data_IF_302345601635
#
_entry.id   IF_302345601635
#
_cell.length_a   1.000
_cell.length_b   1.000
_cell.length_c   1.000
_cell.angle_alpha   90.00
_cell.angle_beta   90.00
_cell.angle_gamma   90.00
#
_symmetry.space_group_name_H-M   'P 1'
#
loop_
_entity.id
_entity.type
_entity.pdbx_description
1 polymer ?
#
# COMPACT_ATOMS: atom_id res chain seq x y z
N UNK A 1 5.98 27.92 -2.47
CA UNK A 1 7.05 26.66 -2.04
C UNK A 1 6.15 25.24 -3.09
N UNK A 2 6.49 24.20 -3.26
CA UNK A 2 5.81 22.78 -4.59
C UNK A 2 5.78 21.91 -3.30
N UNK A 3 5.07 21.80 -2.17
CA UNK A 3 4.90 20.14 -1.74
C UNK A 3 4.86 18.91 -2.41
N UNK A 4 6.20 18.81 -2.99
CA UNK A 4 5.87 17.34 -3.41
C UNK A 4 5.25 15.97 -2.08
N UNK A 5 3.92 15.99 -2.32
CA UNK A 5 3.78 14.33 -1.45
C UNK A 5 3.86 13.49 -2.15
N UNK A 6 5.03 12.72 -1.37
CA UNK A 6 5.41 11.32 -1.66
C UNK A 6 5.06 10.44 -0.83
N UNK A 7 4.08 9.62 -1.47
CA UNK A 7 3.29 8.33 -0.92
C UNK A 7 4.08 7.11 -0.96
N UNK A 8 4.78 6.67 0.57
CA UNK A 8 5.63 5.40 0.23
C UNK A 8 4.84 4.44 0.01
N UNK A 9 4.92 3.62 -1.44
CA UNK A 9 4.28 2.23 -1.38
C UNK A 9 5.47 1.08 -0.49
N UNK A 10 5.28 0.59 0.74
CA UNK A 10 5.67 -0.59 1.18
C UNK A 10 4.85 -2.35 0.93
N UNK A 11 5.60 -2.74 -0.05
CA UNK A 11 4.97 -3.91 0.20
C UNK A 11 5.08 -4.95 1.13
N UNK A 12 3.93 -4.80 2.08
CA UNK A 12 3.91 -5.47 2.86
C UNK A 12 4.53 -7.33 2.74
N UNK A 13 5.60 -7.00 3.56
CA UNK A 13 6.74 -8.41 2.91
C UNK A 13 6.96 -8.78 4.71
N UNK A 14 6.66 -9.75 5.81
CA UNK A 14 7.33 -9.73 6.92
C UNK A 14 8.92 -9.78 6.68
N UNK A 15 9.06 -9.12 7.12
CA UNK A 15 10.42 -8.59 7.59
C UNK A 15 10.98 -9.49 9.00
N UNK A 16 11.12 -10.56 8.46
CA UNK A 16 12.35 -11.91 9.41
C UNK A 16 13.64 -10.69 9.67
N UNK A 17 14.18 -10.05 11.06
CA UNK A 17 15.26 -9.82 10.96
C UNK A 17 16.29 -10.91 10.61
N UNK A 18 16.64 -10.34 8.92
CA UNK A 18 17.88 -10.81 8.10
C UNK A 18 19.06 -10.00 8.84
N UNK A 19 20.20 -10.22 8.98
CA UNK A 19 21.50 -9.67 9.22
C UNK A 19 21.83 -9.34 7.80
N UNK A 20 21.49 -8.18 7.94
CA UNK A 20 21.75 -6.53 6.70
C UNK A 20 22.67 -7.47 5.48
N UNK A 21 21.90 -8.17 4.33
CA UNK A 21 22.33 -8.10 2.61
C UNK A 21 22.23 -6.65 2.27
N UNK A 22 23.43 -5.66 2.03
CA UNK A 22 22.93 -4.46 1.55
C UNK A 22 23.25 -4.25 0.12
N UNK A 23 23.44 -5.51 -0.24
CA UNK A 23 23.26 -5.95 -1.65
C UNK A 23 23.08 -6.89 -2.47
N UNK A 24 22.15 -7.54 -3.44
CA UNK A 24 22.39 -8.73 -3.60
C UNK A 24 23.49 -9.30 -4.33
N UNK A 25 23.79 -10.32 -4.39
CA UNK A 25 25.02 -11.34 -5.07
C UNK A 25 24.56 -11.07 -6.85
N UNK A 26 24.90 -10.62 -7.49
CA UNK A 26 25.48 -11.08 -9.05
C UNK A 26 24.33 -12.17 -9.67
N UNK A 27 24.88 -12.84 -9.54
CA UNK A 27 24.14 -14.81 -9.65
C UNK A 27 23.53 -14.57 -9.40
N UNK A 28 22.89 -13.95 -7.71
CA UNK A 28 21.04 -14.38 -7.45
C UNK A 28 19.91 -13.19 -8.45
N UNK A 29 20.88 -12.20 -8.38
CA UNK A 29 20.15 -11.25 -9.57
C UNK A 29 20.20 -11.41 -11.01
N UNK A 30 20.91 -12.15 -11.38
CA UNK A 30 20.86 -13.03 -13.07
C UNK A 30 19.58 -14.12 -13.36
N UNK A 31 19.82 -14.97 -11.53
CA UNK A 31 18.65 -15.95 -11.38
C UNK A 31 17.56 -15.45 -11.45
N UNK A 32 17.76 -14.18 -10.85
CA UNK A 32 15.71 -13.67 -10.85
C UNK A 32 15.42 -13.16 -12.02
N UNK A 33 16.14 -12.28 -13.09
CA UNK A 33 15.86 -12.13 -14.19
C UNK A 33 15.38 -12.80 -14.87
N UNK A 34 16.21 -14.35 -15.36
CA UNK A 34 16.34 -15.33 -16.18
C UNK A 34 14.68 -15.99 -15.64
N UNK A 35 14.34 -16.28 -14.19
CA UNK A 35 13.07 -16.60 -13.81
C UNK A 35 12.05 -15.93 -14.11
N UNK A 36 12.03 -14.63 -14.16
CA UNK A 36 11.08 -14.02 -14.36
C UNK A 36 10.95 -13.76 -16.08
N UNK A 37 11.61 -13.84 -16.78
CA UNK A 37 12.11 -13.74 -18.10
C UNK A 37 10.98 -14.89 -18.99
N UNK A 38 11.64 -16.44 -18.66
CA UNK A 38 11.33 -16.94 -18.89
C UNK A 38 9.43 -17.38 -18.48
N UNK A 39 9.53 -16.91 -17.26
CA UNK A 39 7.57 -16.90 -17.32
C UNK A 39 6.93 -15.85 -18.20
N UNK A 40 7.10 -14.54 -18.16
CA UNK A 40 6.98 -13.84 -19.80
C UNK A 40 7.06 -14.05 -20.82
N UNK A 41 8.09 -15.09 -21.18
CA UNK A 41 8.18 -15.43 -22.72
C UNK A 41 7.32 -16.84 -22.81
N UNK A 42 7.18 -17.59 -21.98
CA UNK A 42 5.73 -18.65 -21.88
C UNK A 42 4.62 -17.82 -21.98
N UNK A 43 4.15 -16.63 -21.85
CA UNK A 43 2.95 -15.85 -22.12
C UNK A 43 3.38 -15.65 -23.35
N UNK A 44 4.21 -14.70 -24.19
CA UNK A 44 4.70 -14.46 -25.28
C UNK A 44 3.50 -13.22 -26.06
N UNK A 45 2.84 -12.45 -24.37
CA UNK A 45 1.65 -11.35 -24.53
C UNK A 45 0.50 -11.88 -24.61
N UNK A 46 0.01 -13.71 -24.97
CA UNK A 46 -1.19 -14.34 -24.84
C UNK A 46 -2.34 -13.59 -23.67
N UNK A 47 -1.77 -13.19 -22.73
CA UNK A 47 -2.65 -12.32 -21.65
C UNK A 47 -3.03 -10.68 -22.37
N UNK A 48 -2.54 -10.23 -22.71
CA UNK A 48 -2.05 -9.04 -22.54
C UNK A 48 -2.07 -8.02 -24.21
N UNK A 49 -1.92 -9.21 -25.22
CA UNK A 49 -1.55 -8.75 -26.33
C UNK A 49 -0.21 -8.12 -26.50
N UNK A 50 0.69 -7.85 -25.29
CA UNK A 50 2.12 -7.63 -25.35
C UNK A 50 2.81 -8.36 -24.37
N UNK A 51 4.33 -8.00 -24.26
CA UNK A 51 5.10 -8.93 -24.25
C UNK A 51 5.62 -8.09 -22.60
N UNK A 52 5.30 -8.36 -21.33
CA UNK A 52 5.30 -7.68 -20.11
C UNK A 52 6.99 -7.72 -19.19
N UNK A 53 7.72 -8.41 -20.30
CA UNK A 53 9.40 -8.30 -19.44
C UNK A 53 9.65 -6.49 -19.77
N UNK A 54 9.90 -6.51 -18.64
CA UNK A 54 10.46 -4.69 -19.11
C UNK A 54 12.00 -4.24 -18.46
N UNK A 55 12.38 -3.35 -18.58
CA UNK A 55 13.60 -2.80 -18.52
C UNK A 55 13.34 -2.76 -16.53
N UNK A 56 14.55 -3.58 -15.60
CA UNK A 56 13.76 -3.42 -14.64
C UNK A 56 15.64 -3.14 -13.56
N UNK A 57 15.48 -2.44 -12.16
CA UNK A 57 16.55 -1.51 -11.98
C UNK A 57 15.52 -2.60 -10.06
N UNK A 58 17.08 -3.37 -10.09
CA UNK A 58 17.12 -3.53 -8.41
C UNK A 58 18.10 -2.83 -7.45
N UNK A 59 17.22 -1.85 -6.63
CA UNK A 59 17.77 -0.93 -6.06
C UNK A 59 18.31 -1.43 -4.50
N UNK A 60 19.87 -1.10 -4.12
CA UNK A 60 19.44 -1.03 -2.16
C UNK A 60 19.49 -0.22 -2.07
N UNK A 61 18.50 0.39 -0.87
CA UNK A 61 18.20 1.61 -0.32
C UNK A 61 19.45 2.12 0.85
N UNK A 62 20.25 1.34 0.97
CA UNK A 62 21.56 1.67 1.29
C UNK A 62 22.50 1.91 1.00
N UNK A 63 23.20 1.34 0.00
CA UNK A 63 24.22 1.80 -0.56
C UNK A 63 24.00 2.84 -1.86
N UNK A 64 22.58 2.73 -2.28
CA UNK A 64 22.50 3.03 -3.79
C UNK A 64 22.66 2.18 -5.37
N UNK A 65 23.35 1.07 -4.97
CA UNK A 65 23.85 0.11 -5.73
C UNK A 65 22.69 -0.29 -6.63
N UNK A 66 23.02 -0.20 -7.90
CA UNK A 66 22.15 -0.80 -9.02
C UNK A 66 22.47 -1.84 -9.91
N UNK A 67 21.59 -3.15 -9.95
CA UNK A 67 21.81 -3.96 -10.40
C UNK A 67 20.44 -3.75 -11.59
N UNK A 68 20.17 -4.25 -13.31
CA UNK A 68 19.54 -3.94 -13.77
C UNK A 68 19.80 -5.24 -14.67
N UNK A 69 18.70 -6.03 -15.35
CA UNK A 69 19.14 -6.56 -16.77
C UNK A 69 18.77 -5.59 -18.20
N UNK A 70 19.34 -4.75 -18.23
CA UNK A 70 19.07 -4.06 -19.73
C UNK A 70 19.97 -2.58 -19.23
N UNK A 71 20.67 -1.95 -20.61
CA UNK A 71 22.03 -0.45 -20.27
C UNK A 71 20.66 0.92 -20.39
N UNK A 72 21.57 1.17 -19.74
CA UNK A 72 20.64 2.64 -20.00
C UNK A 72 20.74 3.39 -21.43
N UNK A 73 20.50 4.70 -21.22
CA UNK A 73 20.96 5.56 -23.02
C UNK A 73 22.15 6.72 -22.82
N UNK A 74 22.33 6.51 -21.34
CA UNK A 74 22.99 8.02 -21.12
C UNK A 74 24.82 7.54 -20.75
N UNK A 75 24.57 6.25 -20.40
CA UNK A 75 25.82 5.19 -19.41
C UNK A 75 26.39 5.46 -18.69
N UNK A 76 24.95 5.53 -17.50
CA UNK A 76 24.94 5.35 -16.18
C UNK A 76 25.32 3.75 -15.59
N UNK A 77 24.77 2.63 -16.36
CA UNK A 77 25.09 1.61 -16.03
C UNK A 77 26.39 1.00 -17.40
N UNK A 78 27.33 0.44 -16.13
CA UNK A 78 28.25 -0.86 -16.78
C UNK A 78 27.65 -1.61 -16.98
N UNK A 79 28.30 -2.94 -17.81
CA UNK A 79 28.48 -3.86 -18.08
C UNK A 79 28.78 -4.83 -17.25
N UNK A 80 28.38 -5.63 -16.35
CA UNK A 80 29.12 -6.13 -15.93
C UNK A 80 28.27 -7.61 -15.93
N UNK A 81 29.21 -9.30 -16.46
CA UNK A 81 29.21 -10.08 -17.40
C UNK A 81 27.62 -10.14 -17.93
N UNK A 82 26.57 -11.02 -17.84
CA UNK A 82 24.87 -10.80 -18.29
C UNK A 82 24.07 -9.28 -17.53
N UNK A 83 24.72 -8.99 -16.81
CA UNK A 83 23.78 -7.62 -16.70
C UNK A 83 24.68 -6.11 -16.28
N UNK A 84 23.88 -5.39 -15.57
CA UNK A 84 24.52 -3.86 -15.74
C UNK A 84 24.30 -3.20 -14.53
N UNK A 85 25.38 -2.51 -14.05
CA UNK A 85 25.82 -2.24 -13.03
C UNK A 85 25.78 -0.83 -12.55
N UNK A 86 25.31 -0.12 -11.64
CA UNK A 86 25.40 1.68 -11.66
C UNK A 86 25.34 1.85 -10.13
N UNK A 87 24.84 3.34 -10.01
CA UNK A 87 24.69 4.03 -8.69
C UNK A 87 23.21 4.50 -8.76
N UNK A 88 22.57 4.47 -8.25
CA UNK A 88 20.71 5.52 -8.44
C UNK A 88 21.15 6.95 -7.46
N UNK A 89 20.81 7.87 -8.18
CA UNK A 89 20.77 9.22 -8.15
C UNK A 89 20.48 9.18 -6.39
N UNK A 90 21.23 10.08 -5.28
CA UNK A 90 20.90 10.27 -3.47
C UNK A 90 19.86 11.10 -3.48
N UNK A 91 19.13 11.97 -4.79
CA UNK A 91 18.64 13.15 -4.37
C UNK A 91 17.28 12.52 -5.44
N UNK A 92 16.76 10.94 -5.57
CA UNK A 92 15.97 10.31 -6.36
C UNK A 92 14.96 9.40 -5.28
N UNK A 93 14.24 9.36 -5.29
CA UNK A 93 13.22 8.35 -4.21
C UNK A 93 13.33 6.98 -4.47
N UNK A 94 13.59 5.85 -3.68
CA UNK A 94 13.44 4.64 -3.87
C UNK A 94 11.91 4.32 -3.65
N UNK A 95 11.25 3.53 -4.33
CA UNK A 95 9.81 3.13 -4.19
C UNK A 95 9.84 2.42 -5.22
N UNK A 96 9.07 1.16 -5.15
CA UNK A 96 8.24 0.05 -5.93
C UNK A 96 7.56 1.02 -6.91
N UNK A 97 7.93 0.78 -8.60
CA UNK A 97 6.79 1.00 -9.19
C UNK A 97 7.79 1.41 -10.57
N UNK A 98 7.71 2.44 -11.44
CA UNK A 98 8.40 2.84 -12.45
C UNK A 98 9.27 4.17 -12.53
N UNK A 99 10.34 4.44 -12.76
CA UNK A 99 11.29 5.35 -12.72
C UNK A 99 12.08 6.02 -14.10
N UNK A 100 12.29 6.76 -14.02
CA UNK A 100 12.86 7.54 -15.63
C UNK A 100 14.62 7.68 -14.91
N UNK A 101 15.38 7.49 -15.27
CA UNK A 101 17.02 6.34 -15.30
C UNK A 101 18.08 6.57 -16.56
N UNK A 102 18.85 6.85 -16.46
CA UNK A 102 19.97 6.87 -17.75
C UNK A 102 19.07 7.49 -19.13
N UNK A 103 18.36 8.35 -19.34
CA UNK A 103 17.31 8.21 -20.66
C UNK A 103 16.54 7.66 -21.15
N UNK A 104 15.98 6.78 -19.93
CA UNK A 104 14.76 5.83 -20.18
C UNK A 104 14.08 5.59 -19.46
N UNK A 105 12.82 5.12 -19.52
CA UNK A 105 12.21 4.40 -18.12
C UNK A 105 12.06 2.63 -17.77
N UNK A 106 12.59 2.46 -16.40
CA UNK A 106 12.78 1.37 -16.12
C UNK A 106 11.85 1.18 -14.87
N UNK A 107 11.01 -0.22 -15.00
CA UNK A 107 10.67 -0.87 -13.52
C UNK A 107 11.63 -0.40 -12.19
N UNK A 108 11.45 0.08 -10.92
CA UNK A 108 11.95 0.33 -10.32
C UNK A 108 11.30 -0.80 -8.96
N UNK A 109 12.51 -1.61 -8.44
CA UNK A 109 12.42 -3.01 -7.30
C UNK A 109 13.09 -2.47 -6.01
N UNK A 110 13.18 -2.01 -4.94
CA UNK A 110 13.64 -2.10 -3.77
C UNK A 110 14.34 -3.61 -3.13
N UNK A 111 15.20 -3.28 -3.46
CA UNK A 111 16.51 -4.79 -1.98
C UNK A 111 15.63 -4.79 -0.61
N UNK A 112 15.47 -5.29 0.44
CA UNK A 112 16.03 -6.64 -0.24
C UNK A 112 15.00 -7.66 -0.62
N UNK A 113 14.84 -8.59 -2.11
CA UNK A 113 13.56 -9.10 -2.60
C UNK A 113 12.75 -10.55 -1.30
N UNK A 114 11.75 -10.88 -2.01
CA UNK A 114 11.18 -11.71 -1.10
C UNK A 114 11.88 -12.91 -1.33
N UNK A 115 12.26 -13.95 -0.14
CA UNK A 115 13.43 -14.97 -0.19
C UNK A 115 12.98 -16.23 -0.63
N UNK A 116 11.30 -16.39 -0.79
CA UNK A 116 10.47 -17.11 -1.33
C UNK A 116 10.21 -16.89 -2.91
N UNK A 117 10.44 -18.12 -3.62
CA UNK A 117 10.45 -17.83 -5.46
C UNK A 117 9.11 -17.49 -6.02
N UNK A 118 7.91 -17.64 -5.23
CA UNK A 118 6.79 -17.23 -6.28
C UNK A 118 6.85 -15.93 -5.84
N UNK A 119 6.68 -15.68 -4.40
CA UNK A 119 6.51 -14.09 -4.39
C UNK A 119 7.25 -13.13 -4.70
N UNK A 120 8.64 -13.71 -4.77
CA UNK A 120 9.66 -12.49 -5.64
C UNK A 120 9.16 -12.26 -7.08
N UNK A 121 9.04 -13.62 -7.91
CA UNK A 121 8.56 -13.71 -9.66
C UNK A 121 7.11 -12.73 -9.42
N UNK A 122 6.29 -12.97 -8.79
CA UNK A 122 4.91 -12.03 -8.43
C UNK A 122 5.25 -10.84 -7.85
N UNK A 123 6.04 -9.97 -7.56
CA UNK A 123 6.22 -8.73 -6.87
C UNK A 123 7.39 -8.33 -8.59
N UNK A 124 8.15 -9.10 -8.73
CA UNK A 124 8.84 -8.21 -10.06
C UNK A 124 8.02 -8.22 -11.31
N UNK A 125 6.62 -9.43 -11.62
CA UNK A 125 6.10 -9.29 -12.17
C UNK A 125 4.81 -7.65 -12.67
N UNK A 126 4.49 -7.61 -11.16
CA UNK A 126 3.64 -6.95 -10.85
C UNK A 126 4.18 -5.36 -10.98
N UNK A 127 5.73 -5.29 -10.13
CA UNK A 127 6.29 -4.18 -10.83
C UNK A 127 6.70 -3.77 -12.58
N UNK A 128 7.07 -5.06 -13.18
CA UNK A 128 6.89 -4.79 -14.50
C UNK A 128 5.51 -4.43 -15.25
N UNK A 129 4.77 -5.17 -14.76
CA UNK A 129 2.87 -4.25 -15.34
C UNK A 129 3.05 -2.97 -15.14
N UNK A 130 3.13 -2.30 -14.34
CA UNK A 130 3.06 -1.10 -13.97
C UNK A 130 4.11 -0.14 -15.26
N UNK A 131 5.37 -0.99 -15.50
CA UNK A 131 6.14 -0.42 -16.78
C UNK A 131 4.84 -0.11 -18.33
N UNK A 132 3.84 -1.26 -18.21
CA UNK A 132 2.77 -1.39 -19.76
C UNK A 132 2.03 -0.96 -19.62
N UNK A 133 1.46 -0.10 -17.89
CA UNK A 133 0.45 0.45 -17.72
C UNK A 133 -0.28 1.31 -19.21
N UNK A 134 0.87 2.03 -19.21
CA UNK A 134 0.45 3.52 -20.53
C UNK A 134 0.13 3.23 -21.70
N UNK A 135 0.73 2.08 -22.31
CA UNK A 135 0.27 1.33 -23.18
C UNK A 135 -1.12 0.32 -23.51
N UNK A 136 -1.37 0.15 -22.01
CA UNK A 136 -2.40 -0.81 -22.11
C UNK A 136 -3.54 0.51 -21.87
N UNK A 137 -3.42 1.78 -21.63
CA UNK A 137 -4.13 2.39 -21.05
C UNK A 137 -4.60 2.61 -19.88
N UNK A 138 -4.29 2.09 -19.12
CA UNK A 138 -4.04 1.61 -17.63
C UNK A 138 -3.84 2.77 -16.67
N UNK A 139 -2.93 3.15 -17.11
CA UNK A 139 -2.34 4.42 -16.46
C UNK A 139 -2.75 5.54 -15.93
N UNK A 140 -3.28 6.17 -14.99
CA UNK A 140 -3.80 7.14 -14.43
C UNK A 140 -3.19 8.79 -14.69
N UNK A 141 -4.47 9.70 -15.76
CA UNK A 141 -4.05 10.36 -16.34
C UNK A 141 -3.21 11.38 -15.33
N UNK A 142 -2.15 12.32 -15.52
CA UNK A 142 -2.56 13.80 -14.70
C UNK A 142 -3.14 14.14 -13.65
N UNK A 143 -2.97 14.50 -12.67
CA UNK A 143 -4.00 14.90 -11.70
C UNK A 143 -5.16 14.11 -11.24
N UNK A 144 -5.69 13.12 -11.99
CA UNK A 144 -6.19 12.09 -11.44
C UNK A 144 -5.49 11.22 -10.28
N UNK A 145 -6.12 11.22 -8.99
CA UNK A 145 -5.85 10.12 -7.75
C UNK A 145 -7.23 9.47 -7.19
N UNK A 146 -6.60 8.60 -6.64
CA UNK A 146 -7.70 8.07 -5.71
C UNK A 146 -7.56 8.19 -4.19
N UNK A 147 -8.21 8.10 -3.07
CA UNK A 147 -8.57 8.44 -1.97
C UNK A 147 -9.64 7.90 -1.63
N UNK A 148 -9.20 6.76 -0.87
CA UNK A 148 -10.02 5.04 0.03
C UNK A 148 -10.11 4.93 1.40
N UNK A 149 -9.89 6.28 2.34
CA UNK A 149 -9.86 5.99 3.50
C UNK A 149 -11.35 6.20 4.46
N UNK A 150 -12.25 5.27 3.37
CA UNK A 150 -13.35 4.98 3.84
C UNK A 150 -13.27 3.48 4.04
N UNK A 151 -12.32 2.88 3.17
CA UNK A 151 -11.88 1.41 3.83
C UNK A 151 -11.47 0.96 4.92
N UNK A 152 -11.09 1.65 5.89
CA UNK A 152 -11.16 1.67 7.31
C UNK A 152 -12.36 1.99 8.34
N UNK A 153 -13.20 2.61 7.61
CA UNK A 153 -14.41 2.46 7.78
C UNK A 153 -15.22 1.13 8.21
N UNK A 154 -15.35 0.72 10.05
CA UNK A 154 -16.23 -0.13 10.86
C UNK A 154 -16.92 -1.05 9.21
N UNK A 155 -18.63 -0.30 8.42
CA UNK A 155 -19.02 -0.64 7.77
C UNK A 155 -18.29 -1.28 6.39
N UNK A 156 -17.79 -0.20 5.88
CA UNK A 156 -16.74 -0.68 4.66
C UNK A 156 -15.71 -2.07 4.99
N UNK A 157 -15.27 -2.34 6.44
CA UNK A 157 -14.17 -3.57 6.48
C UNK A 157 -15.61 -4.48 6.46
N UNK A 158 -16.45 -4.29 6.99
CA UNK A 158 -17.34 -5.43 6.98
C UNK A 158 -17.53 -6.20 5.89
N UNK A 159 -18.13 -5.06 5.31
CA UNK A 159 -18.70 -5.60 3.65
C UNK A 159 -17.50 -5.98 2.61
N UNK A 160 -16.36 -5.13 2.69
CA UNK A 160 -15.29 -5.92 2.03
C UNK A 160 -15.39 -7.64 2.06
N UNK A 161 -14.99 -7.48 3.43
CA UNK A 161 -15.31 -9.29 4.25
C UNK A 161 -16.03 -10.38 3.51
N UNK A 162 -17.54 -9.81 3.82
CA UNK A 162 -18.56 -10.44 2.78
C UNK A 162 -18.40 -10.20 1.61
N UNK A 163 -18.03 -9.92 0.58
CA UNK A 163 -17.95 -9.30 -0.56
C UNK A 163 -16.92 -10.29 -0.59
N UNK A 164 -15.54 -10.54 -0.18
CA UNK A 164 -14.48 -11.43 0.16
C UNK A 164 -14.70 -12.76 0.14
N UNK A 165 -15.63 -12.97 1.26
CA UNK A 165 -16.31 -14.36 1.51
C UNK A 165 -17.12 -15.09 0.43
N UNK A 166 -17.77 -14.00 -0.40
CA UNK A 166 -18.60 -14.34 -1.22
C UNK A 166 -17.97 -15.30 -2.48
N UNK A 167 -16.63 -14.04 -3.06
CA UNK A 167 -15.82 -13.84 -3.71
C UNK A 167 -15.17 -15.20 -3.92
N UNK A 168 -14.67 -16.26 -2.76
CA UNK A 168 -14.16 -17.11 -2.53
C UNK A 168 -14.89 -18.18 -2.91
N UNK A 169 -16.33 -18.34 -2.66
CA UNK A 169 -17.07 -19.23 -2.95
C UNK A 169 -17.09 -19.80 -4.24
N UNK A 170 -17.61 -18.11 -5.19
CA UNK A 170 -17.50 -18.40 -6.11
C UNK A 170 -16.17 -19.03 -6.99
N UNK A 171 -14.78 -18.42 -6.49
CA UNK A 171 -13.92 -19.02 -7.17
C UNK A 171 -13.51 -20.26 -6.73
N UNK A 172 -14.10 -21.00 -5.78
CA UNK A 172 -14.18 -22.42 -5.29
C UNK A 172 -14.84 -23.10 -5.88
N UNK A 173 -15.77 -22.62 -6.22
CA UNK A 173 -17.04 -23.66 -7.00
C UNK A 173 -17.04 -23.84 -8.36
N UNK A 174 -17.30 -24.91 -8.40
CA UNK A 174 -17.38 -25.60 -10.29
C UNK A 174 -18.92 -25.42 -10.62
N UNK A 175 -20.04 -25.38 -9.97
CA UNK A 175 -20.94 -25.57 -10.61
C UNK A 175 -21.65 -24.11 -10.75
N UNK A 176 -22.19 -23.88 -12.44
CA UNK A 176 -21.83 -22.58 -12.97
C UNK A 176 -22.97 -21.95 -12.31
N UNK A 177 -23.81 -21.94 -11.99
CA UNK A 177 -25.14 -21.93 -11.14
C UNK A 177 -24.80 -21.05 -9.74
N UNK A 178 -24.24 -22.13 -8.73
CA UNK A 178 -23.87 -21.44 -7.82
C UNK A 178 -22.94 -20.10 -7.86
N UNK A 179 -21.74 -19.99 -8.96
CA UNK A 179 -20.81 -19.31 -8.64
C UNK A 179 -21.45 -18.16 -9.39
N UNK A 180 -22.54 -17.71 -10.33
CA UNK A 180 -23.59 -17.28 -10.25
C UNK A 180 -23.97 -16.38 -9.13
N UNK A 181 -24.58 -17.24 -8.74
CA UNK A 181 -25.15 -16.84 -7.32
C UNK A 181 -24.31 -16.00 -6.45
N UNK A 182 -23.05 -16.73 -6.11
CA UNK A 182 -21.68 -16.13 -5.40
C UNK A 182 -21.49 -15.10 -5.90
N UNK A 183 -20.78 -14.56 -7.15
CA UNK A 183 -21.10 -13.17 -7.76
C UNK A 183 -21.93 -12.38 -7.57
N UNK A 184 -23.30 -12.68 -7.81
CA UNK A 184 -24.21 -11.78 -7.47
C UNK A 184 -24.16 -11.21 -6.02
N UNK A 185 -23.80 -12.42 -5.04
CA UNK A 185 -23.81 -11.96 -3.30
C UNK A 185 -22.82 -10.94 -3.21
N UNK A 186 -21.49 -11.46 -3.78
CA UNK A 186 -20.50 -10.63 -3.78
C UNK A 186 -20.69 -8.93 -4.38
N UNK A 187 -21.34 -9.15 -5.03
CA UNK A 187 -21.86 -7.54 -5.63
C UNK A 187 -22.79 -6.90 -5.22
N UNK A 188 -23.69 -7.09 -4.39
CA UNK A 188 -24.56 -6.96 -3.74
C UNK A 188 -24.11 -6.29 -2.44
N UNK A 189 -23.20 -7.09 -1.94
CA UNK A 189 -22.27 -6.47 -0.72
C UNK A 189 -21.39 -5.13 -0.54
N UNK A 190 -20.89 -5.48 -2.02
CA UNK A 190 -19.98 -4.37 -2.68
C UNK A 190 -20.80 -2.70 -3.09
N UNK A 191 -21.92 -3.50 -3.74
CA UNK A 191 -23.03 -1.74 -4.02
C UNK A 191 -23.86 -1.42 -3.11
N UNK A 192 -24.05 -2.32 -1.48
CA UNK A 192 -24.08 -1.79 -0.23
C UNK A 192 -23.33 -1.27 -0.17
N UNK A 193 -22.17 -1.44 0.43
CA UNK A 193 -20.68 -0.55 0.59
C UNK A 193 -20.72 0.57 0.39
N UNK A 194 -20.30 0.57 -1.17
CA UNK A 194 -20.72 1.86 -2.42
C UNK A 194 -21.85 2.79 -2.24
N UNK A 195 -22.61 2.38 -1.66
CA UNK A 195 -23.64 3.58 -1.22
C UNK A 195 -23.67 4.19 0.04
N UNK A 196 -22.84 3.97 1.15
CA UNK A 196 -22.66 4.14 1.91
C UNK A 196 -21.56 5.20 2.35
N UNK A 197 -20.36 5.69 1.27
CA UNK A 197 -19.52 6.02 0.97
C UNK A 197 -19.22 6.73 -0.01
N UNK A 198 -19.49 8.55 -0.20
CA UNK A 198 -19.63 8.89 -1.34
C UNK A 198 -18.79 9.06 -2.09
N UNK A 199 -18.30 8.74 -3.21
CA UNK A 199 -16.87 8.72 -3.90
C UNK A 199 -15.97 7.54 -4.29
N UNK A 200 -16.54 6.41 -3.54
CA UNK A 200 -16.18 5.18 -3.24
C UNK A 200 -15.89 4.35 -4.25
N UNK A 201 -17.24 3.96 -5.11
CA UNK A 201 -17.29 4.11 -6.62
C UNK A 201 -15.92 4.64 -7.60
N UNK A 202 -15.94 5.27 -7.70
CA UNK A 202 -14.61 5.95 -7.89
C UNK A 202 -13.54 5.70 -7.68
N UNK A 203 -13.50 6.18 -7.19
CA UNK A 203 -11.79 5.90 -5.95
C UNK A 203 -11.45 3.93 -5.80
N UNK A 204 -12.13 3.36 -5.61
CA UNK A 204 -12.37 1.57 -5.44
C UNK A 204 -12.05 1.18 -7.09
N UNK A 205 -12.58 1.49 -7.81
CA UNK A 205 -12.13 0.72 -9.70
C UNK A 205 -11.00 1.59 -9.58
N UNK A 206 -10.49 2.85 -9.34
CA UNK A 206 -9.36 3.50 -9.48
C UNK A 206 -8.16 2.46 -9.32
N UNK A 207 -8.47 2.25 -7.95
CA UNK A 207 -7.29 1.19 -7.28
C UNK A 207 -7.14 0.24 -7.63
N UNK A 208 -8.50 -0.74 -7.86
CA UNK A 208 -8.20 -2.14 -8.68
C UNK A 208 -7.75 -1.96 -9.81
N UNK A 209 -8.07 -0.79 -10.71
CA UNK A 209 -7.47 -1.09 -11.62
C UNK A 209 -5.64 -1.18 -12.00
N UNK A 210 -5.27 0.06 -10.97
CA UNK A 210 -4.14 0.62 -10.72
C UNK A 210 -3.27 -0.61 -10.03
N UNK A 211 -3.70 -1.26 -8.87
CA UNK A 211 -2.64 -2.16 -7.90
C UNK A 211 -3.72 -3.80 -8.17
N UNK A 212 -4.77 -3.85 -8.56
CA UNK A 212 -5.22 -5.12 -8.74
C UNK A 212 -4.84 -5.78 -10.03
N UNK A 213 -5.17 -5.21 -11.20
CA UNK A 213 -4.72 -5.92 -12.37
C UNK A 213 -3.11 -6.38 -12.46
N UNK A 214 -1.66 -5.36 -11.96
CA UNK A 214 -0.95 -5.35 -11.82
C UNK A 214 -0.77 -7.12 -10.96
N UNK A 215 -1.29 -7.18 -9.94
CA UNK A 215 -1.06 -8.48 -9.02
C UNK A 215 -2.00 -9.74 -9.68
N UNK A 216 -3.19 -9.43 -10.21
CA UNK A 216 -3.96 -10.40 -10.85
C UNK A 216 -3.35 -11.01 -12.12
N UNK A 217 -2.65 -9.96 -12.67
CA UNK A 217 -1.32 -10.38 -13.84
C UNK A 217 -0.33 -11.13 -13.76
N UNK A 218 0.26 -10.86 -12.20
CA UNK A 218 1.39 -11.74 -11.52
C UNK A 218 0.78 -12.84 -11.14
N UNK A 219 0.31 -13.05 -10.35
CA UNK A 219 -0.28 -13.82 -9.73
C UNK A 219 -0.73 -15.15 -11.14
N UNK A 220 -1.71 -14.93 -11.82
CA UNK A 220 -1.62 -15.36 -13.31
C UNK A 220 -0.47 -16.05 -14.05
N UNK A 221 0.45 -15.41 -14.18
CA UNK A 221 1.32 -15.90 -15.02
C UNK A 221 2.68 -16.63 -14.23
N UNK A 222 2.72 -16.46 -13.09
CA UNK A 222 3.68 -17.56 -11.67
C UNK A 222 2.89 -18.52 -11.62
N UNK A 223 1.43 -19.19 -11.46
CA UNK A 223 0.75 -19.91 -11.44
C UNK A 223 0.55 -21.14 -12.39
N UNK A 224 1.34 -22.32 -12.05
CA UNK A 224 1.70 -23.16 -13.18
C UNK A 224 0.33 -24.11 -13.38
N UNK A 225 -0.88 -23.79 -12.00
CA UNK A 225 -2.21 -24.58 -12.68
C UNK A 225 -3.50 -23.28 -11.58
N UNK A 226 -4.83 -24.02 -12.37
CA UNK A 226 -6.21 -23.19 -11.10
C UNK A 226 -6.04 -23.54 -10.19
N UNK A 227 -5.71 -24.79 -10.02
CA UNK A 227 -5.60 -24.81 -8.42
C UNK A 227 -4.44 -24.15 -8.01
N UNK A 228 -3.12 -23.89 -8.29
CA UNK A 228 -2.20 -22.69 -7.43
C UNK A 228 -2.52 -21.70 -7.37
N UNK A 229 -3.42 -21.31 -8.49
CA UNK A 229 -3.82 -19.51 -8.72
C UNK A 229 -4.75 -19.72 -7.12
N UNK A 230 -6.20 -20.30 -7.50
CA UNK A 230 -6.97 -20.51 -6.37
C UNK A 230 -6.16 -20.30 -4.71
N UNK A 231 -4.99 -21.24 -4.64
CA UNK A 231 -4.68 -21.59 -3.28
C UNK A 231 -4.08 -19.96 -2.95
N UNK A 232 -3.60 -19.19 -3.85
CA UNK A 232 -2.78 -18.25 -3.98
C UNK A 232 -3.97 -17.12 -3.54
N UNK A 233 -5.02 -16.65 -4.19
CA UNK A 233 -5.99 -16.33 -3.62
C UNK A 233 -6.56 -16.26 -2.79
N UNK A 234 -6.37 -17.05 -1.93
CA UNK A 234 -7.11 -17.78 -0.39
C UNK A 234 -5.80 -17.30 0.64
N UNK A 235 -4.70 -17.55 0.18
CA UNK A 235 -3.34 -16.79 0.78
C UNK A 235 -3.13 -15.46 0.72
N UNK A 236 -3.24 -14.95 -0.24
CA UNK A 236 -3.61 -13.27 -0.38
C UNK A 236 -4.78 -13.15 0.24
N UNK A 237 -6.19 -13.32 0.58
CA UNK A 237 -7.00 -13.49 1.47
C UNK A 237 -6.99 -12.85 3.03
N UNK A 238 -6.13 -14.45 3.09
CA UNK A 238 -5.82 -14.65 5.02
C UNK A 238 -4.60 -12.80 5.10
N UNK A 239 -3.94 -13.01 3.86
CA UNK A 239 -2.93 -11.22 4.51
C UNK A 239 -3.10 -9.98 4.44
N UNK A 240 -4.53 -10.08 3.79
CA UNK A 240 -5.12 -8.67 3.08
C UNK A 240 -6.50 -8.98 4.33
N UNK A 241 -6.72 -9.89 4.69
CA UNK A 241 -8.05 -9.50 5.83
C UNK A 241 -7.14 -9.49 6.92
N UNK A 242 -6.14 -9.77 7.69
CA UNK A 242 -5.07 -9.59 8.61
C UNK A 242 -4.79 -8.24 8.63
N UNK A 243 -4.75 -7.49 7.39
CA UNK A 243 -3.78 -6.27 7.29
C UNK A 243 -4.85 -5.24 8.26
N UNK A 244 -3.55 -4.20 9.23
CA UNK A 244 -4.09 -3.28 10.20
C UNK A 244 -4.98 -1.89 9.31
N UNK A 245 -4.68 -1.59 8.16
CA UNK A 245 -5.86 -0.85 6.96
C UNK A 245 -5.96 -1.63 5.27
N UNK A 246 -7.31 -1.30 5.36
CA UNK A 246 -7.29 -1.36 3.64
C UNK A 246 -7.51 -0.54 3.08
N UNK A 247 -7.30 0.58 3.13
CA UNK A 247 -7.04 1.84 2.27
C UNK A 247 -6.27 1.69 1.02
N UNK A 248 -4.74 1.61 1.33
CA UNK A 248 -3.66 0.69 0.17
C UNK A 248 -3.47 -0.74 0.17
N UNK A 249 -4.33 -1.52 0.26
CA UNK A 249 -4.53 -3.26 0.37
C UNK A 249 -5.43 -3.86 -0.30
N UNK A 250 -6.35 -3.01 0.01
CA UNK A 250 -7.99 -4.22 -0.73
C UNK A 250 -7.66 -4.83 -1.81
N UNK A 251 -7.41 -3.50 -2.96
CA UNK A 251 -7.31 -3.84 -4.28
C UNK A 251 -6.46 -4.83 -4.64
N UNK A 252 -5.72 -5.65 -4.01
CA UNK A 252 -4.52 -6.24 -4.70
C UNK A 252 -5.65 -7.59 -4.32
N UNK A 253 -6.47 -8.15 -3.59
CA UNK A 253 -6.77 -8.82 -3.26
C UNK A 253 -8.59 -8.89 -4.27
N UNK A 254 -9.33 -7.87 -4.38
CA UNK A 254 -10.04 -7.68 -5.13
C UNK A 254 -9.89 -8.01 -6.61
N UNK A 255 -9.30 -7.19 -6.80
CA UNK A 255 -8.79 -7.33 -8.36
C UNK A 255 -8.04 -8.46 -8.87
N UNK A 256 -7.28 -9.22 -8.25
CA UNK A 256 -7.32 -10.44 -8.29
C UNK A 256 -8.12 -11.59 -8.77
N UNK A 257 -9.61 -11.27 -7.51
CA UNK A 257 -10.43 -12.18 -7.48
C UNK A 257 -11.39 -11.63 -8.64
N UNK A 258 -11.45 -10.80 -8.90
CA UNK A 258 -12.37 -9.90 -10.47
C UNK A 258 -11.91 -10.65 -11.64
N UNK A 259 -10.35 -10.42 -12.05
CA UNK A 259 -9.68 -10.86 -13.30
C UNK A 259 -9.58 -12.45 -13.29
N UNK A 260 -9.49 -13.03 -12.26
CA UNK A 260 -9.96 -14.39 -11.95
C UNK A 260 -11.01 -14.71 -12.20
N UNK A 261 -12.34 -14.61 -11.63
CA UNK A 261 -13.63 -14.90 -12.27
C UNK A 261 -14.04 -14.02 -13.77
N UNK A 262 -13.47 -13.35 -13.97
CA UNK A 262 -13.79 -12.45 -15.89
C UNK A 262 -12.69 -13.36 -16.70
N UNK A 263 -11.91 -14.18 -16.04
CA UNK A 263 -11.15 -15.26 -16.73
C UNK A 263 -11.84 -16.91 -17.10
N UNK A 264 -13.12 -16.64 -15.91
CA UNK A 264 -13.78 -18.00 -16.09
C UNK A 264 -15.59 -17.77 -16.96
N UNK A 265 -15.49 -16.44 -17.23
CA UNK A 265 -16.43 -16.15 -17.88
C UNK A 265 -16.73 -16.10 -19.91
N UNK A 266 -15.33 -16.52 -19.99
CA UNK A 266 -14.91 -16.89 -21.37
C UNK A 266 -15.71 -15.97 -22.42
N UNK A 267 -15.31 -14.57 -22.06
CA UNK A 267 -15.31 -13.54 -22.59
C UNK A 267 -14.22 -12.80 -22.48
N UNK A 268 -13.88 -11.50 -23.97
CA UNK A 268 -12.56 -11.23 -24.33
C UNK A 268 -12.39 -9.46 -23.51
N UNK A 269 -12.47 -10.18 -21.84
CA UNK A 269 -12.82 -8.79 -20.85
C UNK A 269 -11.75 -7.70 -20.68
N UNK A 270 -10.45 -8.24 -21.25
CA UNK A 270 -9.37 -6.82 -21.45
C UNK A 270 -9.37 -5.93 -22.70
N UNK A 271 -10.01 -6.53 -23.51
CA UNK A 271 -9.75 -5.96 -25.08
C UNK A 271 -9.91 -4.34 -24.62
N UNK A 272 -11.11 -3.63 -24.10
CA UNK A 272 -11.37 -2.67 -24.24
C UNK A 272 -11.13 -2.11 -22.79
N UNK A 273 -10.54 -2.17 -21.92
CA UNK A 273 -10.39 -1.98 -20.49
C UNK A 273 -9.32 -0.79 -20.36
N UNK A 274 -9.77 0.15 -19.46
CA UNK A 274 -9.17 1.46 -19.97
C UNK A 274 -8.61 1.67 -18.15
N UNK A 275 -8.09 3.06 -17.79
CA UNK A 275 -7.53 3.76 -16.91
C UNK A 275 -9.26 3.66 -15.55
N UNK A 276 -9.82 3.60 -16.39
CA UNK A 276 -11.70 4.68 -15.67
C UNK A 276 -12.51 3.38 -16.22
N UNK A 277 -12.23 2.06 -16.15
CA UNK A 277 -13.38 1.11 -16.36
C UNK A 277 -14.21 0.53 -14.99
N UNK A 278 -14.26 -0.25 -15.36
CA UNK A 278 -15.18 -0.92 -13.63
C UNK A 278 -15.42 -2.72 -13.85
N UNK A 279 -14.05 -2.74 -13.13
CA UNK A 279 -14.58 -5.03 -13.23
C UNK A 279 -15.97 -5.16 -12.59
N UNK A 280 -16.22 -4.86 -11.60
CA UNK A 280 -17.73 -4.90 -11.21
C UNK A 280 -18.87 -4.93 -12.54
N UNK A 281 -18.76 -3.84 -13.20
CA UNK A 281 -19.73 -3.82 -14.28
C UNK A 281 -19.41 -4.52 -15.34
N UNK A 282 -18.22 -4.87 -16.03
CA UNK A 282 -17.67 -6.18 -16.72
C UNK A 282 -18.43 -7.72 -16.31
N UNK A 283 -17.83 -7.89 -14.42
CA UNK A 283 -18.37 -9.08 -14.18
C UNK A 283 -19.75 -9.34 -14.30
N UNK A 284 -20.47 -8.17 -13.69
CA UNK A 284 -22.48 -7.95 -14.39
C UNK A 284 -22.61 -8.56 -15.12
N UNK A 285 -22.11 -8.05 -16.45
CA UNK A 285 -22.32 -8.14 -17.65
C UNK A 285 -22.24 -9.68 -18.04
N UNK A 286 -20.84 -9.93 -17.91
CA UNK A 286 -20.30 -11.16 -18.13
C UNK A 286 -21.18 -12.26 -17.91
N UNK A 287 -21.68 -12.22 -16.67
CA UNK A 287 -22.43 -13.51 -15.76
C UNK A 287 -23.73 -13.23 -15.88
N UNK A 288 -24.47 -11.77 -16.60
CA UNK A 288 -25.93 -11.61 -16.69
C UNK A 288 -26.41 -11.30 -15.60
N UNK A 289 -25.74 -10.75 -14.64
CA UNK A 289 -26.45 -10.42 -12.91
C UNK A 289 -27.26 -8.78 -13.23
N UNK A 290 -28.36 -8.78 -12.30
CA UNK A 290 -29.28 -8.16 -12.65
C UNK A 290 -29.16 -7.14 -11.13
N UNK A 291 -28.99 -5.85 -11.56
CA UNK A 291 -28.79 -5.10 -10.25
C UNK A 291 -30.28 -5.26 -9.29
N UNK A 292 -30.23 -5.81 -7.84
CA UNK A 292 -31.21 -4.93 -6.51
C UNK A 292 -32.23 -3.88 -6.74
N UNK A 293 -32.75 -3.62 -7.02
CA UNK A 293 -33.60 -2.21 -6.55
C UNK A 293 -33.59 -1.88 -5.06
N UNK A 294 -33.46 -2.73 -4.42
CA UNK A 294 -33.31 -2.44 -2.76
C UNK A 294 -32.31 -3.75 -1.79
N UNK A 295 -31.02 -2.75 -2.36
CA UNK A 295 -29.94 -3.43 -1.71
C UNK A 295 -29.81 -3.72 0.01
N UNK A 296 -30.59 -2.74 0.49
CA UNK A 296 -30.87 -2.83 2.16
C UNK A 296 -31.33 -4.20 2.29
N UNK A 297 -33.01 -4.16 1.74
CA UNK A 297 -33.33 -5.74 2.46
C UNK A 297 -32.11 -6.84 1.62
N UNK A 298 -31.97 -6.36 0.53
CA UNK A 298 -31.07 -7.69 -0.46
C UNK A 298 -29.64 -8.68 0.33
N UNK A 299 -28.91 -7.15 0.51
CA UNK A 299 -27.97 -7.73 1.61
C UNK A 299 -28.45 -8.02 3.24
N UNK A 300 -29.38 -7.87 3.95
CA UNK A 300 -29.97 -8.71 4.61
C UNK A 300 -30.13 -10.25 4.77
N UNK A 301 -30.78 -10.44 3.83
CA UNK A 301 -30.89 -11.62 3.62
C UNK A 301 -30.16 -12.66 3.35
N UNK A 302 -28.89 -12.15 2.44
CA UNK A 302 -28.32 -12.85 2.46
C UNK A 302 -26.87 -12.70 3.51
N UNK A 303 -26.58 -11.78 4.26
CA UNK A 303 -24.92 -11.91 4.99
C UNK A 303 -25.03 -12.60 5.97
N UNK A 304 -25.65 -13.36 6.45
CA UNK A 304 -25.62 -14.64 7.38
C UNK A 304 -25.22 -15.48 7.05
N UNK A 305 -25.39 -16.03 5.44
CA UNK A 305 -24.57 -16.92 4.39
C UNK A 305 -22.87 -16.49 4.90
N UNK A 306 -22.50 -15.53 5.27
CA UNK A 306 -20.76 -15.33 5.09
C UNK A 306 -20.34 -14.70 5.98
N UNK A 307 -20.96 -15.15 7.45
CA UNK A 307 -19.93 -14.68 8.30
C UNK A 307 -20.15 -13.63 9.33
N UNK A 308 -21.52 -12.77 8.98
CA UNK A 308 -21.94 -11.53 9.21
C UNK A 308 -21.44 -10.65 10.68
N UNK A 309 -22.31 -12.33 11.04
CA UNK A 309 -22.40 -12.07 12.72
C UNK A 309 -20.54 -11.51 13.36
N UNK A 310 -19.71 -12.61 13.20
CA UNK A 310 -18.81 -12.76 13.91
C UNK A 310 -17.86 -11.74 12.90
N UNK A 311 -18.23 -11.37 11.48
CA UNK A 311 -17.17 -10.21 11.29
C UNK A 311 -17.58 -9.48 11.60
N UNK A 312 -18.51 -8.70 11.96
CA UNK A 312 -19.30 -7.82 12.74
C UNK A 312 -19.05 -7.64 14.33
N UNK A 313 -18.90 -8.47 14.92
CA UNK A 313 -18.24 -7.96 16.11
C UNK A 313 -16.79 -8.17 16.08
N UNK A 314 -16.03 -8.58 15.60
CA UNK A 314 -14.34 -8.67 15.14
C UNK A 314 -14.53 -6.93 14.84
N UNK A 315 -15.02 -6.16 13.80
CA UNK A 315 -14.85 -4.83 13.30
C UNK A 315 -15.48 -3.99 14.68
N UNK A 316 -16.53 -4.35 15.43
CA UNK A 316 -17.01 -3.36 16.09
C UNK A 316 -15.98 -3.31 17.61
N UNK A 317 -15.31 -4.53 17.63
CA UNK A 317 -13.93 -4.23 18.86
C UNK A 317 -12.50 -4.22 18.23
N UNK A 318 -12.65 -4.04 17.03
CA UNK A 318 -11.26 -2.92 16.36
C UNK A 318 -11.63 -1.88 16.68
N UNK A 319 -12.99 -1.48 15.84
CA UNK A 319 -13.31 -0.20 15.96
C UNK A 319 -13.18 0.61 17.30
N UNK A 320 -14.00 0.06 18.58
CA UNK A 320 -13.47 0.67 19.91
C UNK A 320 -12.21 0.42 20.54
N UNK A 321 -11.39 -0.45 19.92
CA UNK A 321 -9.89 -0.17 20.20
C UNK A 321 -9.03 0.89 19.67
N UNK A 322 -9.61 0.86 18.24
CA UNK A 322 -8.94 2.69 17.54
C UNK A 322 -9.87 3.40 18.33
N UNK A 323 -10.75 3.62 18.64
CA UNK A 323 -11.42 4.21 19.19
C UNK A 323 -11.35 5.04 21.06
N UNK A 324 -11.05 4.22 21.34
CA UNK A 324 -9.63 4.52 22.79
C UNK A 324 -8.49 4.94 22.54
N UNK A 325 -7.75 4.41 21.49
CA UNK A 325 -6.38 5.09 21.20
C UNK A 325 -6.52 6.28 20.65
N UNK A 326 -7.63 6.61 19.69
CA UNK A 326 -7.72 8.29 19.49
C UNK A 326 -8.14 9.08 20.71
N UNK A 327 -9.48 8.46 21.78
CA UNK A 327 -9.53 9.15 22.62
C UNK A 327 -8.44 9.95 23.79
N UNK A 328 -7.48 8.42 23.92
CA UNK A 328 -6.29 8.91 25.06
C UNK A 328 -5.51 10.02 24.06
N UNK A 329 -5.10 9.50 22.81
CA UNK A 329 -4.29 10.66 22.33
C UNK A 329 -5.19 11.93 22.23
N UNK A 330 -6.58 11.80 21.67
CA UNK A 330 -6.92 13.14 21.70
C UNK A 330 -6.95 14.30 23.44
N UNK A 331 -7.26 13.13 24.12
CA UNK A 331 -6.59 13.88 25.65
C UNK A 331 -5.12 14.04 25.80
N UNK A 332 -4.13 13.55 25.78
CA UNK A 332 -3.31 13.86 25.82
C UNK A 332 -2.45 14.90 25.17
N UNK A 333 -3.09 15.53 23.90
CA UNK A 333 -2.98 16.33 22.81
C UNK A 333 -3.31 17.80 23.64
N UNK A 334 -4.92 17.77 23.79
CA UNK A 334 -5.84 18.93 24.16
C UNK A 334 -6.06 18.92 25.28
N UNK A 335 -5.67 18.47 26.15
CA UNK A 335 -5.82 18.71 28.03
C UNK A 335 -4.56 18.58 29.02
N UNK A 336 -3.91 18.15 28.02
CA UNK A 336 -2.51 18.15 29.03
C UNK A 336 -1.57 19.05 28.56
N UNK A 337 -0.08 19.31 29.69
CA UNK A 337 0.75 19.93 28.94
C UNK A 337 1.31 19.41 27.40
N UNK A 338 1.52 20.45 26.73
CA UNK A 338 2.63 20.12 25.48
C UNK A 338 3.59 20.70 25.00
N UNK A 339 4.53 20.30 24.34
CA UNK A 339 5.80 20.80 23.99
C UNK A 339 5.39 21.09 22.66
N UNK A 340 5.42 22.42 21.53
CA UNK A 340 5.17 22.40 20.54
C UNK A 340 6.39 22.38 19.65
N UNK A 341 6.67 22.11 18.32
CA UNK A 341 8.33 22.29 17.61
C UNK A 341 7.99 22.88 16.18
N UNK A 342 8.04 24.19 15.88
CA UNK A 342 7.98 24.20 14.43
C UNK A 342 8.92 23.70 13.01
N UNK A 343 8.48 22.96 12.41
CA UNK A 343 10.11 22.33 11.34
C UNK A 343 9.81 23.35 10.08
N UNK A 344 10.96 23.36 9.92
CA UNK A 344 11.47 24.22 8.71
C UNK A 344 12.01 23.14 7.73
N UNK A 345 13.12 23.05 7.78
CA UNK A 345 13.69 21.53 6.46
C UNK A 345 13.92 20.06 7.56
N UNK A 346 12.80 19.54 7.88
CA UNK A 346 13.01 18.36 9.17
C UNK A 346 13.17 17.26 7.92
N UNK A 347 14.03 16.49 8.67
CA UNK A 347 14.80 14.81 8.53
C UNK A 347 14.13 14.30 9.44
N UNK A 348 12.82 13.27 8.68
CA UNK A 348 12.44 12.77 9.51
C UNK A 348 12.09 10.91 9.37
N UNK A 349 12.55 10.14 10.48
CA UNK A 349 12.38 8.47 10.17
C UNK A 349 11.59 8.44 11.70
N UNK A 350 10.34 7.24 11.21
CA UNK A 350 9.52 6.46 11.58
C UNK A 350 9.53 5.34 11.36
N UNK A 351 8.75 4.59 12.46
CA UNK A 351 7.65 3.34 11.53
C UNK A 351 6.83 3.20 11.28
N UNK A 352 5.95 2.87 10.05
CA UNK A 352 5.34 3.57 9.09
C UNK A 352 3.89 2.13 9.53
N UNK A 353 4.48 1.35 10.35
CA UNK A 353 3.06 -0.29 10.86
C UNK A 353 2.48 0.68 11.45
N UNK A 354 2.89 1.42 12.46
CA UNK A 354 1.92 1.98 13.70
C UNK A 354 1.27 3.29 13.87
N UNK A 355 1.51 4.16 12.36
CA UNK A 355 1.02 5.90 12.29
C UNK A 355 -0.66 5.56 12.96
N UNK A 356 -1.09 6.70 13.20
CA UNK A 356 -2.84 6.50 13.60
C UNK A 356 -2.70 8.24 13.08
N UNK A 357 -3.86 7.81 11.85
CA UNK A 357 -4.51 8.90 11.36
C UNK A 357 -5.52 9.61 12.53
N UNK A 358 -5.13 11.12 12.80
CA UNK A 358 -5.84 11.86 13.87
C UNK A 358 -7.09 12.62 13.20
N UNK A 359 -7.04 12.92 11.50
CA UNK A 359 -7.83 13.75 10.86
C UNK A 359 -7.11 14.92 10.86
N UNK A 360 -7.55 16.28 10.51
CA UNK A 360 -7.34 17.36 10.41
C UNK A 360 -6.30 17.71 11.28
N UNK A 361 -5.47 17.15 12.36
CA UNK A 361 -4.34 17.47 13.37
C UNK A 361 -3.41 17.21 12.69
N UNK A 362 -3.37 15.99 12.27
CA UNK A 362 -2.35 15.64 11.59
C UNK A 362 -2.43 13.81 11.71
N UNK A 363 -1.04 12.83 12.14
CA UNK A 363 -0.77 11.85 12.44
C UNK A 363 0.00 11.33 14.08
N UNK A 364 -0.37 11.01 14.83
CA UNK A 364 0.46 10.02 15.74
C UNK A 364 0.83 9.18 15.38
N UNK A 365 2.14 8.89 15.45
CA UNK A 365 3.23 8.27 15.55
C UNK A 365 3.98 7.87 16.75
N UNK A 366 3.38 6.57 17.32
CA UNK A 366 3.17 6.16 19.15
C UNK A 366 4.85 6.08 19.61
N UNK A 367 5.65 5.41 18.94
CA UNK A 367 7.29 5.25 19.39
C UNK A 367 8.07 5.27 17.61
N UNK A 368 9.21 5.34 18.29
CA UNK A 368 10.47 4.78 17.11
C UNK A 368 10.09 6.10 16.53
N UNK A 369 9.93 7.52 16.72
CA UNK A 369 9.99 8.65 15.53
C UNK A 369 11.11 9.27 16.13
N UNK A 370 11.90 10.01 15.22
CA UNK A 370 13.12 10.95 15.06
C UNK A 370 12.97 11.92 14.62
N UNK A 371 13.10 13.53 14.73
CA UNK A 371 13.03 13.96 13.82
C UNK A 371 14.23 15.01 14.45
N UNK A 372 14.93 15.66 13.01
CA UNK A 372 16.36 16.30 13.26
C UNK A 372 15.59 17.57 12.19
N UNK A 373 16.28 19.02 12.80
CA UNK A 373 16.23 19.97 11.86
C UNK A 373 16.88 21.42 12.63
N UNK A 374 16.64 22.66 12.49
CA UNK A 374 17.48 23.65 12.63
C UNK A 374 17.86 24.01 14.11
N UNK A 375 16.52 23.64 14.93
CA UNK A 375 16.70 23.29 16.26
C UNK A 375 17.17 22.58 17.23
N UNK A 376 17.87 20.95 16.56
CA UNK A 376 18.25 20.21 16.82
C UNK A 376 18.09 18.66 16.74
N UNK A 377 17.87 17.54 17.72
CA UNK A 377 17.13 16.15 17.40
C UNK A 377 16.20 16.31 18.38
N UNK A 378 14.60 15.52 18.21
CA UNK A 378 14.28 14.75 18.79
C UNK A 378 13.80 13.41 18.55
N UNK A 379 14.13 12.66 19.50
CA UNK A 379 13.98 10.91 19.55
C UNK A 379 12.93 10.87 20.40
N UNK A 380 11.58 10.25 20.18
CA UNK A 380 10.43 9.43 20.99
C UNK A 380 10.62 7.99 20.53
N UNK A 381 11.24 7.42 21.90
CA UNK A 381 10.95 5.88 21.95
C UNK A 381 9.54 5.51 22.75
N UNK A 382 8.40 6.30 23.72
CA UNK A 382 7.17 6.06 23.63
C UNK A 382 6.10 7.47 23.61
N UNK A 383 5.26 7.10 23.84
CA UNK A 383 4.21 8.44 24.78
C UNK A 383 3.67 9.18 23.30
N UNK A 384 3.90 8.95 22.03
CA UNK A 384 3.27 9.48 20.84
C UNK A 384 3.98 11.09 20.31
N UNK A 385 4.48 11.30 19.39
CA UNK A 385 4.12 12.58 18.66
C UNK A 385 3.09 12.78 17.47
N UNK A 386 2.22 14.08 17.83
CA UNK A 386 1.81 14.65 16.52
C UNK A 386 2.54 15.23 15.82
N UNK A 387 2.24 14.87 14.52
CA UNK A 387 3.06 15.51 13.27
C UNK A 387 1.49 16.14 12.26
N UNK A 388 1.82 17.42 12.26
CA UNK A 388 0.41 17.95 11.35
C UNK A 388 0.78 17.77 10.28
N UNK A 389 -0.30 17.59 9.33
CA UNK A 389 -0.55 17.36 7.65
C UNK A 389 0.14 18.21 7.30
N UNK A 390 0.69 19.55 7.68
CA UNK A 390 1.19 20.43 6.75
C UNK A 390 2.28 19.90 6.72
N UNK A 391 2.76 19.27 7.97
CA UNK A 391 4.55 18.65 8.04
C UNK A 391 5.47 20.26 8.57
N UNK A 392 5.08 20.87 9.20
CA UNK A 392 5.33 21.99 9.43
C UNK A 392 5.19 22.05 11.38
N UNK A 393 4.76 21.11 11.78
CA UNK A 393 4.83 21.12 13.34
C UNK A 393 4.65 19.51 13.48
N UNK A 394 5.61 19.73 14.88
CA UNK A 394 5.52 18.53 15.73
C UNK A 394 5.00 18.96 17.41
N UNK A 395 4.12 18.41 17.65
CA UNK A 395 3.67 18.11 19.20
C UNK A 395 3.64 16.76 19.85
N UNK A 396 4.38 17.14 20.90
CA UNK A 396 4.85 15.55 21.90
C UNK A 396 4.25 16.33 23.46
N UNK A 397 4.03 15.23 24.16
CA UNK A 397 3.17 15.67 25.71
C UNK A 397 4.57 16.08 26.50
N UNK A 398 4.08 16.78 27.26
CA UNK A 398 5.41 17.70 28.43
C UNK A 398 4.62 17.84 29.83
N UNK A 399 4.18 16.53 29.75
CA UNK A 399 4.08 16.32 31.25
C UNK A 399 5.25 15.64 32.22
N UNK A 400 5.48 16.01 33.44
CA UNK A 400 6.95 15.31 33.67
C UNK A 400 8.16 15.59 33.06
N UNK A 401 8.37 16.72 32.09
CA UNK A 401 9.53 17.24 31.45
C UNK A 401 10.24 17.69 32.41
N UNK A 402 11.78 17.49 32.25
CA UNK A 402 12.90 18.09 32.46
C UNK A 402 13.76 18.86 31.62
N UNK A 403 13.78 19.91 32.54
CA UNK A 403 14.52 20.71 31.45
C UNK A 403 16.43 21.32 32.06
N UNK A 404 17.25 20.34 31.40
CA UNK A 404 18.66 20.70 32.16
C UNK A 404 19.01 21.36 30.58
N UNK A 405 19.33 22.62 30.48
CA UNK A 405 20.23 23.20 29.42
C UNK A 405 19.33 22.85 28.03
N UNK A 406 20.67 22.14 27.10
CA UNK A 406 20.45 21.88 26.16
C UNK A 406 19.71 20.73 25.54
N UNK A 407 19.56 19.52 26.99
CA UNK A 407 18.88 18.33 26.97
C UNK A 407 17.38 18.33 27.52
N UNK A 408 16.70 18.26 27.26
CA UNK A 408 14.95 18.11 27.48
C UNK A 408 14.55 16.58 27.25
N UNK A 409 13.85 15.76 28.52
CA UNK A 409 13.86 15.11 28.35
C UNK A 409 12.16 14.35 29.38
N UNK A 410 11.66 13.14 28.84
CA UNK A 410 10.70 12.77 29.93
C UNK A 410 11.10 11.32 30.00
N UNK A 411 10.33 10.45 30.85
CA UNK A 411 10.80 8.93 30.12
C UNK A 411 10.42 8.24 28.76
N UNK A 412 10.08 9.12 27.66
CA UNK A 412 9.22 8.66 26.35
C UNK A 412 9.53 9.29 25.63
N UNK A 413 10.37 10.48 25.77
CA UNK A 413 11.10 11.23 24.38
C UNK A 413 12.32 12.05 25.29
N UNK A 414 12.94 12.07 23.92
CA UNK A 414 14.73 13.34 24.17
C UNK A 414 14.67 14.08 23.68
N UNK A 415 15.26 16.03 23.28
CA UNK A 415 15.07 16.61 22.97
C UNK A 415 16.51 17.31 23.00
N UNK A 416 16.84 17.25 22.60
CA UNK A 416 18.89 17.29 21.99
C UNK A 416 18.67 18.88 21.53
N UNK A 417 18.34 20.16 22.21
CA UNK A 417 18.51 21.74 21.43
C UNK A 417 20.15 22.25 20.78
N UNK A 418 20.26 22.87 19.89
CA UNK A 418 21.48 23.32 19.42
C UNK A 418 21.46 24.71 20.11
N UNK A 419 22.61 25.11 20.01
CA UNK A 419 22.92 26.25 20.52
C UNK A 419 22.24 27.67 20.93
N UNK A 420 21.53 28.38 20.01
CA UNK A 420 20.84 29.20 19.52
C UNK A 420 18.93 29.08 19.99
N UNK A 421 19.17 27.99 20.58
CA UNK A 421 17.64 27.70 21.08
C UNK A 421 17.60 27.41 22.28
N UNK A 422 16.30 27.62 22.89
CA UNK A 422 15.40 27.46 24.25
C UNK A 422 14.21 26.74 24.03
N UNK A 423 13.93 26.42 25.24
CA UNK A 423 12.06 25.79 25.44
C UNK A 423 11.87 26.94 26.16
N UNK A 424 10.67 26.93 25.56
CA UNK A 424 9.91 28.71 26.63
C UNK A 424 8.49 28.06 26.95
N UNK A 425 8.25 28.93 28.07
CA UNK A 425 6.78 28.27 28.78
C UNK A 425 5.88 29.16 28.40
N UNK A 426 4.58 29.01 27.67
CA UNK A 426 3.53 29.64 27.13
C UNK A 426 2.62 29.20 28.27
N UNK A 427 2.12 29.96 28.94
CA UNK A 427 0.69 29.10 29.81
C UNK A 427 1.05 27.96 30.58
N UNK A 428 0.33 26.45 30.21
CA UNK A 428 1.02 24.95 30.93
C UNK A 428 1.44 24.47 29.57
N UNK A 429 1.69 25.37 28.44
CA UNK A 429 2.41 24.49 27.32
C UNK A 429 3.74 24.86 27.41
N UNK A 430 4.51 24.41 26.24
CA UNK A 430 5.98 25.36 25.82
C UNK A 430 6.05 25.34 24.31
N UNK A 431 7.29 26.15 23.94
CA UNK A 431 7.42 26.39 22.18
C UNK A 431 9.05 26.22 22.20
N UNK A 432 9.33 26.11 21.21
CA UNK A 432 10.85 26.04 20.63
C UNK A 432 10.84 27.59 20.38
N UNK A 433 11.93 28.49 20.46
CA UNK A 433 12.44 29.92 20.21
C UNK A 433 13.58 29.77 19.66
N UNK A 434 13.98 30.42 19.02
CA UNK A 434 15.63 30.67 18.33
C UNK A 434 15.84 31.95 19.72
N UNK A 435 17.40 32.11 20.18
CA UNK A 435 17.28 32.91 20.83
C UNK A 435 17.73 34.32 19.82
#
# INVERSE_FOLDING_TARGET
MKFKIILFLFSISYISPSRGQSSIPLDSAQIYYEEVKAICDKDHGKLWGIHIYAPTLLISPKTLDVISNEIDNEGLLQKKENLYIGKFPSDKIIANSTTRFGGKDFTMVSLPLPNDKYNRNVLLIHEMFHYYQPQLGLSLPEGISYDNIHADEMQARVYFKLEWNALEKAVMESNPQLVKQYINDALIFREYRQSLFEGSIKNENLFELHEGLPEYTAHKLCSTSDDMLKKQILRTKERIAASPSYVRSFAYLSGLMYGYLLDKANIEWRKDIRYDSNLNKILKTAYAIETSEDLDNAQIEIRDRYDYVSINNLETIRKAEKNKVLAQYTETFTQKPILTISLRNPQIGFDPRNVVAMGEPGSIYPKNFVAVDEWGKLTVSDGGCLLANNWKQITIPAEEMIINNKLIRTSNWSLELNDNYIVEKVGNNYIIIKK
#
